data_IF_632330684806
#
_entry.id   IF_632330684806
#
_cell.length_a   1.000
_cell.length_b   1.000
_cell.length_c   1.000
_cell.angle_alpha   90.00
_cell.angle_beta   90.00
_cell.angle_gamma   90.00
#
_symmetry.space_group_name_H-M   'P 1'
#
loop_
_entity.id
_entity.type
_entity.pdbx_description
1 polymer ?
#
# COMPACT_ATOMS: atom_id res chain seq x y z
N UNK A 1 18.46 -12.41 -10.71
CA UNK A 1 18.34 -11.90 -9.46
C UNK A 1 19.20 -10.59 -9.48
N UNK A 2 17.90 -9.54 -9.45
CA UNK A 2 18.38 -8.44 -9.04
C UNK A 2 17.18 -7.20 -8.68
N UNK A 3 16.32 -7.80 -7.82
CA UNK A 3 15.64 -6.99 -6.81
C UNK A 3 16.24 -5.99 -5.94
N UNK A 4 16.86 -5.16 -7.04
CA UNK A 4 17.31 -3.81 -5.44
C UNK A 4 16.31 -3.78 -4.47
N UNK A 5 17.25 -3.29 -3.46
CA UNK A 5 16.77 -3.56 -2.10
C UNK A 5 15.34 -2.51 -2.04
N UNK A 6 14.72 -3.02 -1.75
CA UNK A 6 13.05 -2.19 -1.54
C UNK A 6 13.27 -0.92 -0.35
N UNK A 7 13.71 -0.88 0.02
CA UNK A 7 14.31 0.48 0.79
C UNK A 7 15.23 1.61 -0.52
N UNK A 8 15.98 1.08 -1.07
CA UNK A 8 16.79 1.84 -1.96
C UNK A 8 15.84 2.28 -2.90
N UNK A 9 15.06 1.63 -3.53
CA UNK A 9 13.70 2.21 -4.45
C UNK A 9 12.68 3.08 -3.58
N UNK A 10 12.69 3.17 -2.26
CA UNK A 10 11.66 3.81 -1.78
C UNK A 10 12.55 5.47 -1.22
N UNK A 11 13.66 5.40 -1.16
CA UNK A 11 14.66 6.67 -1.32
C UNK A 11 14.69 7.45 -2.53
N UNK A 12 15.18 6.42 -3.49
CA UNK A 12 14.98 7.17 -4.91
C UNK A 12 13.29 7.60 -5.41
N UNK A 13 12.39 7.11 -5.02
CA UNK A 13 11.47 7.17 -5.40
C UNK A 13 10.73 8.76 -4.55
N UNK A 14 11.00 8.61 -3.08
CA UNK A 14 11.12 10.23 -2.61
C UNK A 14 11.91 10.81 -3.27
N UNK A 15 12.87 10.79 -3.58
CA UNK A 15 13.45 12.10 -4.15
C UNK A 15 12.76 12.42 -5.56
N UNK A 16 12.78 11.55 -6.03
CA UNK A 16 11.99 12.05 -7.24
C UNK A 16 10.38 12.87 -7.28
N UNK A 17 9.75 12.45 -6.81
CA UNK A 17 8.52 12.94 -5.82
C UNK A 17 8.73 14.58 -5.67
N UNK A 18 9.64 14.54 -4.88
CA UNK A 18 10.03 16.16 -4.29
C UNK A 18 10.22 16.92 -5.47
N UNK A 19 11.27 16.40 -6.86
CA UNK A 19 11.09 17.71 -8.49
C UNK A 19 9.79 17.49 -8.77
N UNK A 20 9.15 16.49 -9.20
CA UNK A 20 7.97 16.16 -9.86
C UNK A 20 7.21 15.35 -8.92
N UNK A 21 5.72 16.09 -8.75
CA UNK A 21 4.63 15.70 -8.10
C UNK A 21 4.03 14.92 -9.12
N UNK A 22 3.94 13.42 -9.94
CA UNK A 22 2.81 12.56 -10.20
C UNK A 22 2.48 11.51 -10.10
N UNK A 23 1.42 11.51 -10.25
CA UNK A 23 0.09 9.79 -9.90
C UNK A 23 1.58 8.28 -10.08
N UNK A 24 2.10 8.55 -11.12
CA UNK A 24 2.54 6.85 -11.63
C UNK A 24 3.97 7.10 -10.29
N UNK A 25 4.41 8.23 -9.24
CA UNK A 25 5.18 8.04 -8.66
C UNK A 25 4.86 7.74 -7.34
N UNK A 26 3.68 8.68 -7.11
CA UNK A 26 3.20 8.35 -5.81
C UNK A 26 2.47 6.72 -5.94
N UNK A 27 1.98 6.40 -7.18
CA UNK A 27 1.83 4.32 -6.99
C UNK A 27 2.55 4.17 -6.83
N UNK A 28 3.93 4.36 -7.38
CA UNK A 28 5.13 3.37 -7.57
C UNK A 28 5.48 3.13 -5.68
N UNK A 29 5.79 4.18 -5.05
CA UNK A 29 6.08 4.73 -3.99
C UNK A 29 5.37 4.32 -2.86
N UNK A 30 4.22 3.97 -3.30
CA UNK A 30 3.14 3.42 -2.70
C UNK A 30 2.96 1.92 -2.34
N UNK A 31 3.49 1.50 -3.31
CA UNK A 31 3.70 0.03 -3.84
C UNK A 31 5.36 -0.75 -3.12
N UNK A 32 6.42 0.63 -3.26
CA UNK A 32 7.10 0.00 -2.74
C UNK A 32 7.46 -0.03 -1.26
N UNK A 33 6.62 1.18 -0.30
CA UNK A 33 6.91 0.82 0.84
C UNK A 33 5.96 -0.38 1.64
N UNK A 34 4.88 -0.95 0.70
CA UNK A 34 4.19 -2.31 1.31
C UNK A 34 5.59 -3.31 1.18
N UNK A 35 6.06 -3.27 -0.48
CA UNK A 35 7.10 -4.41 -0.70
C UNK A 35 8.30 -4.09 0.48
N UNK A 36 8.58 -3.08 0.79
CA UNK A 36 9.79 -2.97 2.14
C UNK A 36 9.03 -3.40 3.30
N UNK A 37 7.80 -3.74 3.20
CA UNK A 37 7.25 -3.97 5.19
C UNK A 37 7.38 -2.88 5.61
N UNK A 38 7.68 -1.48 5.47
CA UNK A 38 7.43 0.02 6.14
C UNK A 38 5.64 0.39 6.20
N UNK A 39 5.23 -0.24 6.79
CA UNK A 39 3.41 -0.61 6.59
C UNK A 39 3.11 1.06 7.45
N UNK A 40 4.29 1.83 8.48
CA UNK A 40 3.63 3.08 8.98
C UNK A 40 4.35 4.47 8.37
N UNK A 41 5.21 4.42 6.75
CA UNK A 41 5.22 5.31 5.97
C UNK A 41 4.69 4.95 4.98
N UNK A 42 3.48 3.97 4.62
CA UNK A 42 2.61 3.41 4.38
C UNK A 42 1.37 4.11 4.41
N UNK A 43 1.28 3.99 5.81
CA UNK A 43 -0.15 4.54 6.06
C UNK A 43 0.20 6.44 6.52
N UNK A 44 1.62 6.69 6.73
CA UNK A 44 1.32 8.11 6.97
C UNK A 44 0.92 8.49 5.63
N UNK A 45 1.82 7.99 4.23
CA UNK A 45 1.82 8.90 3.04
C UNK A 45 0.49 8.26 2.85
N UNK A 46 -0.61 7.63 2.32
CA UNK A 46 -1.78 7.70 2.20
C UNK A 46 -2.71 8.52 3.07
N UNK A 47 -2.28 8.72 3.81
CA UNK A 47 -3.11 9.75 4.61
C UNK A 47 -2.71 11.39 4.32
N UNK A 48 -1.60 11.32 3.94
CA UNK A 48 -1.27 12.63 3.16
C UNK A 48 -1.90 12.67 1.71
N UNK A 49 -2.05 14.21 1.56
CA UNK A 49 -2.52 14.64 0.34
C UNK A 49 -1.37 14.03 -1.06
N UNK A 50 -1.68 12.87 -1.97
CA UNK A 50 -1.19 12.39 -3.03
C UNK A 50 -2.09 12.22 -4.29
N UNK A 51 -1.71 11.75 -5.39
CA UNK A 51 -2.02 11.18 -6.39
C UNK A 51 -1.59 9.77 -7.22
N UNK A 52 -1.83 9.16 -6.17
CA UNK A 52 -1.61 7.63 -6.04
C UNK A 52 -2.65 6.82 -6.59
N UNK A 53 -2.76 5.96 -7.20
CA UNK A 53 -4.08 5.17 -7.62
C UNK A 53 -3.75 4.25 -6.30
N UNK A 54 -4.23 4.09 -5.43
CA UNK A 54 -4.04 3.68 -3.87
C UNK A 54 -5.26 2.21 -4.16
N UNK A 55 -6.28 2.50 -4.98
CA UNK A 55 -7.16 0.88 -5.18
C UNK A 55 -6.20 -0.04 -6.12
N UNK A 56 -5.27 0.31 -6.94
CA UNK A 56 -4.57 -0.35 -8.09
C UNK A 56 -3.80 -1.40 -7.22
N UNK A 57 -3.09 -0.20 -6.09
CA UNK A 57 -2.05 -1.28 -5.70
C UNK A 57 -2.34 -2.17 -4.69
N UNK A 58 -3.74 -2.00 -3.83
CA UNK A 58 -4.17 -2.61 -2.67
C UNK A 58 -4.28 -4.06 -3.61
N UNK A 59 -5.15 -4.01 -4.58
CA UNK A 59 -5.77 -5.27 -5.58
C UNK A 59 -4.20 -5.77 -5.78
N UNK A 60 -3.41 -4.84 -6.26
CA UNK A 60 -1.87 -6.00 -6.27
C UNK A 60 -1.45 -6.47 -5.20
N UNK A 61 -1.32 -5.92 -4.05
CA UNK A 61 -0.49 -6.43 -2.87
C UNK A 61 -1.27 -7.66 -2.48
N UNK A 62 -2.88 -7.53 -2.69
CA UNK A 62 -3.62 -8.64 -2.11
C UNK A 62 -3.62 -10.17 -3.18
N UNK A 63 -3.48 -9.38 -4.73
CA UNK A 63 -3.04 -10.70 -5.41
C UNK A 63 -1.82 -11.70 -5.10
N UNK A 64 -0.58 -10.42 -4.70
CA UNK A 64 0.88 -10.90 -4.24
C UNK A 64 0.43 -11.55 -2.82
N UNK A 65 -0.16 -11.17 -2.17
CA UNK A 65 -0.58 -12.15 -0.66
C UNK A 65 -0.15 -11.94 0.56
N UNK A 66 -0.06 -10.34 -0.44
CA UNK A 66 0.54 -9.40 1.23
C UNK A 66 -0.59 -8.48 1.36
N UNK A 67 -1.13 -9.25 2.60
CA UNK A 67 -2.72 -9.09 3.34
C UNK A 67 -2.36 -7.91 4.39
N UNK A 68 -1.15 -7.71 4.77
CA UNK A 68 -0.75 -6.55 5.70
C UNK A 68 -1.15 -5.26 5.34
N UNK A 69 -0.33 -4.72 4.29
CA UNK A 69 -0.65 -3.59 3.67
C UNK A 69 -1.39 -3.14 2.70
N UNK A 70 -2.24 -4.65 2.26
CA UNK A 70 -3.43 -4.43 1.77
C UNK A 70 -4.39 -3.82 2.32
N UNK A 71 -4.72 -4.32 3.31
CA UNK A 71 -5.52 -3.83 4.69
C UNK A 71 -5.68 -2.61 5.12
N UNK A 72 -4.51 -2.37 5.56
CA UNK A 72 -4.26 -0.33 5.30
C UNK A 72 -4.76 0.08 4.14
N UNK A 73 -4.04 0.15 3.15
CA UNK A 73 -5.03 0.57 1.85
C UNK A 73 -6.36 0.41 1.58
N UNK A 74 -7.55 -0.87 1.79
CA UNK A 74 -8.26 -0.73 2.12
C UNK A 74 -8.79 0.36 2.73
N UNK A 75 -8.27 -0.32 3.81
CA UNK A 75 -9.37 1.18 5.25
C UNK A 75 -9.27 2.25 4.62
N UNK A 76 -8.17 2.46 3.79
CA UNK A 76 -7.83 4.10 3.73
C UNK A 76 -8.96 4.71 2.34
N UNK A 77 -9.22 3.59 1.79
CA UNK A 77 -9.87 4.00 0.51
C UNK A 77 -11.68 3.57 0.83
N UNK A 78 -11.93 3.02 1.89
CA UNK A 78 -13.53 2.58 2.56
C UNK A 78 -13.81 1.56 1.55
N UNK A 79 -12.56 0.57 0.94
CA UNK A 79 -13.60 -0.28 0.44
C UNK A 79 -13.61 -1.60 1.07
N UNK A 80 -14.75 -1.71 2.27
CA UNK A 80 -15.31 -3.12 2.89
C UNK A 80 -15.34 -4.02 2.26
N UNK A 81 -15.75 -3.75 1.23
CA UNK A 81 -16.26 -5.73 0.58
C UNK A 81 -14.17 -6.60 0.38
N UNK A 82 -13.19 -5.41 -0.01
CA UNK A 82 -12.21 -6.09 0.25
C UNK A 82 -11.22 -5.90 1.15
N UNK A 83 -11.64 -5.16 2.26
CA UNK A 83 -11.52 -5.19 3.40
C UNK A 83 -11.31 -6.44 4.45
N UNK A 84 -12.81 -6.69 4.59
CA UNK A 84 -13.54 -8.29 4.76
C UNK A 84 -13.00 -9.32 4.25
N UNK A 85 -12.17 -9.38 3.02
CA UNK A 85 -11.80 -10.93 2.54
C UNK A 85 -10.50 -10.66 2.52
N UNK A 86 -9.41 -9.09 3.01
CA UNK A 86 -8.14 -8.96 3.26
C UNK A 86 -8.04 -9.62 4.75
N UNK A 87 -9.28 -9.15 5.65
CA UNK A 87 -9.14 -9.90 7.24
C UNK A 87 -9.69 -11.43 7.78
N UNK A 88 -10.17 -11.99 6.83
CA UNK A 88 -10.51 -13.11 6.66
C UNK A 88 -9.10 -14.24 6.31
N UNK A 89 -8.56 -13.82 5.27
CA UNK A 89 -7.52 -14.40 5.14
C UNK A 89 -6.10 -13.65 5.92
N UNK A 90 -6.18 -12.72 6.53
CA UNK A 90 -5.25 -12.62 8.59
C UNK A 90 -5.59 -13.43 9.42
N UNK A 91 -6.79 -14.15 9.29
CA UNK A 91 -7.68 -14.48 10.45
C UNK A 91 -7.82 -13.66 11.40
N UNK A 92 -8.08 -12.42 11.24
CA UNK A 92 -8.51 -11.32 12.10
C UNK A 92 -10.42 -11.87 11.71
N UNK A 93 -11.28 -12.69 12.06
CA UNK A 93 -12.59 -13.51 11.82
C UNK A 93 -13.09 -11.61 12.54
N UNK A 94 -13.56 -11.74 13.59
CA UNK A 94 -13.84 -10.70 14.70
C UNK A 94 -14.15 -9.45 13.58
N UNK A 95 -12.82 -8.86 13.38
CA UNK A 95 -12.76 -7.25 12.66
C UNK A 95 -13.46 -7.79 11.06
N UNK A 96 -13.25 -8.79 10.56
CA UNK A 96 -14.32 -9.48 9.19
C UNK A 96 -15.62 -8.96 9.37
N UNK A 97 -16.13 -9.06 10.07
CA UNK A 97 -17.60 -9.10 10.91
C UNK A 97 -18.04 -7.73 10.44
N UNK A 98 -17.20 -6.62 11.35
CA UNK A 98 -17.75 -5.51 11.68
C UNK A 98 -17.30 -4.29 10.15
N UNK A 99 -16.25 -5.34 9.42
CA UNK A 99 -15.86 -4.46 8.27
C UNK A 99 -16.88 -4.45 7.05
#
# INVERSE_FOLDING_TARGET
EQAGEPAALVEYLTMCRKKVKEAHIDTSLIYAYAKAGMHSQLEEFISAPNVGRIQDVAERCYSEEMYVPAKIMFTSISNFARLATCLVRLGEFQAAVDA
#
